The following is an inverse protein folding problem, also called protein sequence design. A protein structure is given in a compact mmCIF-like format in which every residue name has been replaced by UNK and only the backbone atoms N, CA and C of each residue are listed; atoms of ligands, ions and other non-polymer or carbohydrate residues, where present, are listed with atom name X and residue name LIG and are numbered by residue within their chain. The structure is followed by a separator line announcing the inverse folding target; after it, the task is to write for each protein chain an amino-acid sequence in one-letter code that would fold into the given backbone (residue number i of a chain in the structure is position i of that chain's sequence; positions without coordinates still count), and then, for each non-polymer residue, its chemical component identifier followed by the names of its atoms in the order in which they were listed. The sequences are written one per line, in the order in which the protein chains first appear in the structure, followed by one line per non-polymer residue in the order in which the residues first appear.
data_IF_265585264175
#
_entry.id   IF_265585264175
#
_cell.length_a   1.000
_cell.length_b   1.000
_cell.length_c   1.000
_cell.angle_alpha   90.00
_cell.angle_beta   90.00
_cell.angle_gamma   90.00
#
_symmetry.space_group_name_H-M   'P 1'
#
loop_
_entity.id
_entity.type
_entity.pdbx_description
1 polymer ?
#
# COMPACT_ATOMS: atom_id res chain seq x y z
N UNK A 1 -25.05 -7.78 5.52
CA UNK A 1 -23.89 -7.78 4.87
C UNK A 1 -23.59 -6.43 4.75
N UNK A 2 -24.29 -5.42 3.63
CA UNK A 2 -23.75 -4.02 3.35
C UNK A 2 -23.60 -2.95 4.21
N UNK A 3 -24.42 -3.17 5.71
CA UNK A 3 -23.68 -2.15 6.93
C UNK A 3 -22.68 -1.92 7.38
N UNK A 4 -22.21 -3.20 7.79
CA UNK A 4 -20.95 -3.28 7.93
C UNK A 4 -19.72 -2.77 7.37
N UNK A 5 -19.94 -3.27 6.00
CA UNK A 5 -19.16 -2.37 4.46
C UNK A 5 -19.33 -0.80 4.56
N UNK A 6 -20.22 -0.36 5.10
CA UNK A 6 -20.42 0.81 5.25
C UNK A 6 -19.40 1.40 6.44
N UNK A 7 -20.15 1.17 7.44
CA UNK A 7 -19.71 1.35 8.84
C UNK A 7 -18.13 1.33 9.04
N UNK A 8 -17.07 0.03 8.33
CA UNK A 8 -15.66 -0.16 8.28
C UNK A 8 -15.08 1.23 7.02
N UNK A 9 -15.60 1.37 5.76
CA UNK A 9 -15.43 2.66 4.81
C UNK A 9 -15.98 4.18 5.67
N UNK A 10 -16.68 4.66 6.65
CA UNK A 10 -16.90 5.59 6.97
C UNK A 10 -15.70 5.68 8.04
N UNK A 11 -15.58 5.03 8.68
CA UNK A 11 -14.35 5.07 9.97
C UNK A 11 -13.04 5.98 9.51
N UNK A 12 -13.37 7.54 9.86
CA UNK A 12 -11.66 8.08 9.92
C UNK A 12 -11.02 7.43 10.29
N UNK A 13 -9.76 7.75 9.92
CA UNK A 13 -8.63 7.46 11.31
C UNK A 13 -8.68 8.34 12.10
N UNK A 14 -8.47 7.52 13.28
CA UNK A 14 -8.21 8.31 14.49
C UNK A 14 -7.10 9.41 14.62
N UNK A 15 -6.13 8.86 14.08
CA UNK A 15 -4.94 9.79 14.12
C UNK A 15 -5.21 10.86 13.41
N UNK A 16 -5.92 10.30 11.90
CA UNK A 16 -6.08 11.93 10.83
C UNK A 16 -6.91 13.21 11.73
N UNK A 17 -7.91 12.70 12.80
CA UNK A 17 -8.97 13.30 13.55
C UNK A 17 -8.14 14.12 14.52
N UNK A 18 -6.91 12.97 15.26
CA UNK A 18 -6.34 13.95 16.17
C UNK A 18 -4.72 14.69 16.02
N UNK A 19 -4.33 14.56 15.30
CA UNK A 19 -3.43 14.96 14.75
C UNK A 19 -2.89 15.92 13.10
N UNK A 20 -4.47 15.87 12.64
CA UNK A 20 -4.60 16.34 11.38
C UNK A 20 -3.51 15.98 10.38
N UNK A 21 -2.32 14.60 10.66
CA UNK A 21 -1.77 13.77 9.95
C UNK A 21 -2.33 12.96 9.17
N UNK A 22 -1.54 12.36 8.10
CA UNK A 22 -2.25 10.97 6.91
C UNK A 22 -1.19 9.89 8.28
N UNK A 23 -1.76 8.63 8.31
CA UNK A 23 -1.09 7.78 8.50
C UNK A 23 -0.27 7.03 7.55
N UNK A 24 0.58 5.92 7.50
CA UNK A 24 1.09 5.52 6.59
C UNK A 24 0.16 4.77 5.94
N UNK A 25 -0.96 3.93 6.43
CA UNK A 25 -1.67 2.97 6.09
C UNK A 25 -2.88 3.99 5.07
N UNK A 26 -2.92 5.27 5.38
CA UNK A 26 -4.12 5.96 4.85
C UNK A 26 -4.04 6.01 3.39
N UNK A 27 -5.51 5.95 2.35
CA UNK A 27 -5.53 5.55 1.41
C UNK A 27 -5.57 4.07 0.74
N UNK A 28 -4.87 3.26 1.86
CA UNK A 28 -5.05 1.90 1.04
C UNK A 28 -5.85 1.19 0.41
N UNK A 29 -7.18 1.59 1.00
CA UNK A 29 -8.55 1.05 -0.01
C UNK A 29 -9.27 1.47 -1.30
N UNK A 30 -8.64 2.56 -1.17
CA UNK A 30 -8.64 3.16 -2.26
C UNK A 30 -7.21 2.96 -3.62
N UNK A 31 -6.17 2.48 -2.75
CA UNK A 31 -4.89 2.02 -3.75
C UNK A 31 -5.86 0.26 -4.51
N UNK A 32 -6.38 -0.16 -3.81
CA UNK A 32 -6.37 -1.24 -3.88
C UNK A 32 -7.92 -1.26 -4.93
N UNK A 33 -8.19 -0.49 -4.68
CA UNK A 33 -9.72 -0.52 -5.33
C UNK A 33 -8.90 0.27 -7.08
N UNK A 34 -8.43 1.13 -6.81
CA UNK A 34 -7.55 1.11 -8.64
C UNK A 34 -6.80 0.45 -8.92
N UNK A 35 -6.26 -0.43 -7.96
CA UNK A 35 -5.37 -1.71 -8.98
C UNK A 35 -6.17 -2.80 -9.37
N UNK A 36 -7.62 -3.08 -8.70
CA UNK A 36 -8.73 -3.91 -9.67
C UNK A 36 -9.27 -3.57 -10.57
N UNK A 37 -9.21 -2.26 -11.17
CA UNK A 37 -9.59 -1.54 -12.47
C UNK A 37 -8.14 -1.04 -13.08
N UNK A 38 -6.74 -1.91 -13.10
CA UNK A 38 -5.88 -1.88 -13.52
C UNK A 38 -5.42 -0.30 -13.51
N UNK A 39 -5.36 0.42 -12.73
CA UNK A 39 -5.09 1.79 -12.99
C UNK A 39 -3.60 1.71 -11.37
N UNK A 40 -2.28 1.80 -12.27
CA UNK A 40 -1.43 0.84 -11.42
C UNK A 40 -0.75 2.74 -10.98
N UNK A 41 -1.24 4.05 -11.95
CA UNK A 41 -0.57 5.21 -11.55
C UNK A 41 -1.21 5.70 -10.25
N UNK A 42 -2.68 5.60 -10.20
CA UNK A 42 -3.81 5.97 -9.13
C UNK A 42 -3.30 5.20 -8.31
N UNK A 43 -3.22 4.08 -7.76
CA UNK A 43 -3.27 3.04 -7.08
C UNK A 43 -1.49 3.83 -6.29
N UNK A 44 -0.70 3.80 -7.18
CA UNK A 44 0.81 4.21 -6.18
C UNK A 44 0.56 5.73 -5.80
N UNK A 45 0.07 7.14 -6.06
CA UNK A 45 -0.56 7.82 -5.68
C UNK A 45 -1.34 7.53 -4.43
N UNK A 46 -2.18 6.80 -4.52
CA UNK A 46 -3.51 6.29 -3.18
C UNK A 46 -2.07 5.54 -2.22
N UNK A 47 -1.04 4.40 -2.22
CA UNK A 47 -0.46 3.79 -1.56
C UNK A 47 0.32 2.99 -1.88
N UNK A 48 1.80 3.45 -1.95
CA UNK A 48 2.46 2.22 -2.78
C UNK A 48 2.98 1.26 -2.03
N UNK A 49 2.86 1.55 -0.67
CA UNK A 49 2.99 0.23 -0.02
C UNK A 49 2.17 -0.94 -0.25
N UNK A 50 0.99 -0.68 -1.23
CA UNK A 50 -0.18 -2.07 -1.59
C UNK A 50 -0.19 -2.18 -2.82
N UNK A 51 0.66 -1.38 -4.09
CA UNK A 51 1.53 -1.72 -4.89
C UNK A 51 2.52 -2.62 -4.71
N UNK A 52 3.61 -2.26 -3.99
CA UNK A 52 4.69 -3.14 -3.25
C UNK A 52 4.32 -4.49 -2.75
N UNK A 53 3.24 -4.69 -2.20
CA UNK A 53 2.49 -5.55 -1.30
C UNK A 53 2.12 -6.28 -2.61
N UNK A 54 1.18 -6.02 -3.08
CA UNK A 54 0.88 -7.14 -4.62
C UNK A 54 1.98 -7.65 -5.47
N UNK A 55 2.97 -6.25 -5.52
CA UNK A 55 4.07 -7.24 -6.00
C UNK A 55 4.34 -8.49 -5.77
N UNK A 56 4.91 -8.54 -4.01
CA UNK A 56 5.63 -9.33 -3.56
C UNK A 56 4.64 -10.78 -3.46
N UNK A 57 3.50 -10.81 -2.74
CA UNK A 57 2.08 -11.84 -3.14
C UNK A 57 2.69 -12.32 -4.91
N UNK A 58 2.47 -11.43 -5.37
CA UNK A 58 2.96 -12.22 -7.11
C UNK A 58 4.18 -13.28 -7.38
N UNK A 59 5.20 -12.28 -6.46
CA UNK A 59 6.41 -12.77 -7.17
C UNK A 59 6.70 -14.03 -5.96
N UNK A 60 5.98 -14.46 -4.91
CA UNK A 60 6.25 -15.08 -3.86
C UNK A 60 5.58 -16.52 -4.68
N UNK A 61 4.11 -16.21 -5.29
CA UNK A 61 3.50 -17.24 -5.67
C UNK A 61 4.10 -17.69 -7.07
N UNK A 62 4.40 -16.80 -8.21
CA UNK A 62 5.44 -17.75 -9.16
C UNK A 62 6.88 -18.28 -8.44
N UNK A 63 7.28 -17.85 -7.62
CA UNK A 63 8.52 -18.82 -6.96
C UNK A 63 8.16 -20.34 -6.38
N UNK A 64 6.90 -20.14 -5.69
CA UNK A 64 5.98 -21.32 -5.44
C UNK A 64 5.54 -22.37 -6.97
N UNK A 65 4.88 -21.40 -7.70
CA UNK A 65 4.76 -22.34 -9.04
C UNK A 65 5.83 -23.37 -9.84
N UNK A 66 6.76 -21.69 -9.29
CA UNK A 66 8.32 -22.71 -10.31
C UNK A 66 8.54 -23.93 -9.95
N UNK A 67 8.97 -23.74 -8.47
CA UNK A 67 9.03 -24.74 -7.50
C UNK A 67 8.47 -25.93 -7.44
N UNK A 68 7.23 -26.13 -7.54
CA UNK A 68 6.22 -27.16 -8.03
C UNK A 68 6.27 -27.41 -9.51
N UNK A 69 6.10 -27.13 -10.52
CA UNK A 69 5.74 -27.31 -11.28
C UNK A 69 7.18 -27.78 -11.96
N UNK A 70 8.09 -26.96 -12.70
CA UNK A 70 9.38 -26.96 -12.88
C UNK A 70 10.58 -27.59 -12.09
N UNK A 71 10.64 -27.74 -10.73
CA UNK A 71 11.50 -28.12 -9.77
C UNK A 71 12.80 -27.38 -9.88
N UNK A 72 12.65 -26.04 -10.58
CA UNK A 72 13.89 -25.09 -10.49
C UNK A 72 14.39 -24.73 -8.98
N UNK A 73 15.47 -24.74 -8.86
CA UNK A 73 15.63 -24.70 -7.31
C UNK A 73 16.53 -23.59 -7.55
N UNK A 74 15.69 -22.06 -7.83
CA UNK A 74 16.43 -21.12 -7.80
C UNK A 74 16.75 -20.49 -6.49
N UNK A 75 17.71 -20.06 -6.02
CA UNK A 75 17.81 -19.75 -4.56
C UNK A 75 17.70 -18.08 -4.84
N UNK A 76 17.24 -17.24 -5.52
CA UNK A 76 17.29 -15.79 -5.84
C UNK A 76 15.73 -15.60 -5.78
N UNK A 77 14.55 -16.21 -5.96
CA UNK A 77 13.26 -16.18 -5.67
C UNK A 77 12.67 -16.34 -4.45
N UNK A 78 13.84 -16.75 -3.70
CA UNK A 78 13.53 -16.99 -1.78
C UNK A 78 12.84 -15.69 -1.28
N UNK A 79 11.56 -16.09 -0.47
CA UNK A 79 11.04 -14.95 0.45
C UNK A 79 12.17 -14.35 1.43
N UNK A 80 12.69 -13.34 1.25
CA UNK A 80 13.97 -12.75 3.06
C UNK A 80 14.09 -11.93 3.18
N UNK A 81 13.86 -11.46 4.45
CA UNK A 81 14.22 -10.24 4.94
C UNK A 81 14.11 -9.19 4.70
N UNK A 82 15.18 -9.14 3.36
CA UNK A 82 15.19 -8.07 2.35
C UNK A 82 13.92 -7.12 2.26
N UNK A 83 12.74 -7.87 2.19
CA UNK A 83 11.62 -7.96 1.53
C UNK A 83 10.50 -7.27 2.32
N UNK A 84 10.67 -7.24 3.47
CA UNK A 84 9.97 -6.74 4.65
C UNK A 84 10.99 -5.58 5.10
N UNK A 85 12.33 -5.33 5.11
CA UNK A 85 12.86 -4.11 5.54
C UNK A 85 12.38 -2.63 4.58
N UNK A 86 12.08 -3.62 3.16
CA UNK A 86 12.43 -2.41 1.65
C UNK A 86 11.00 -2.03 2.14
N UNK A 87 9.70 -3.16 2.30
CA UNK A 87 8.03 -2.70 2.46
C UNK A 87 7.78 -1.64 3.78
N UNK A 88 8.93 -1.62 4.85
CA UNK A 88 8.49 -0.99 6.19
C UNK A 88 9.26 0.38 5.54
N UNK A 89 10.13 0.40 4.62
CA UNK A 89 11.11 1.49 4.40
C UNK A 89 10.08 2.31 3.33
N UNK A 90 9.19 1.80 2.52
CA UNK A 90 8.08 2.54 1.79
C UNK A 90 7.18 2.85 2.56
N UNK A 91 6.74 2.31 3.79
CA UNK A 91 5.39 2.46 4.46
C UNK A 91 6.04 3.71 5.13
N UNK A 92 7.18 3.65 5.87
CA UNK A 92 7.60 4.81 6.79
C UNK A 92 7.82 6.06 5.86
N UNK A 93 8.33 5.52 5.09
CA UNK A 93 9.06 7.12 3.96
C UNK A 93 8.08 7.32 3.16
N UNK A 94 7.18 6.75 2.86
CA UNK A 94 5.63 7.30 1.67
C UNK A 94 5.06 8.21 3.10
N UNK A 95 4.50 8.01 4.15
CA UNK A 95 4.02 8.51 5.05
C UNK A 95 4.77 10.28 5.18
N UNK A 96 6.02 10.07 5.89
CA UNK A 96 6.46 11.52 5.56
C UNK A 96 6.94 12.26 4.51
N UNK A 97 6.87 11.74 3.19
CA UNK A 97 7.03 12.56 2.17
C UNK A 97 5.53 13.02 1.63
N UNK A 98 4.47 12.06 2.16
CA UNK A 98 2.77 12.99 1.75
C UNK A 98 2.92 13.68 2.96
N UNK A 99 2.92 13.74 4.06
CA UNK A 99 2.53 14.72 5.14
C UNK A 99 3.50 16.25 5.40
N UNK A 100 4.77 16.07 4.61
CA UNK A 100 5.67 17.08 4.08
C UNK A 100 4.90 17.81 2.64
N UNK A 101 4.25 17.11 1.91
CA UNK A 101 3.89 17.30 0.87
C UNK A 101 2.43 18.65 0.99
N UNK A 102 1.84 17.84 2.13
CA UNK A 102 0.97 18.49 2.31
C UNK A 102 0.49 19.87 3.27
N UNK A 103 1.91 19.61 4.20
CA UNK A 103 2.52 21.26 5.16
C UNK A 103 2.77 21.91 4.49
N UNK A 104 3.81 21.38 3.53
CA UNK A 104 4.41 22.65 3.23
C UNK A 104 4.09 23.12 1.65
N UNK A 105 3.63 22.10 0.99
CA UNK A 105 2.90 22.51 -0.78
C UNK A 105 1.50 22.80 -0.92
N UNK A 106 0.83 21.99 0.28
CA UNK A 106 -0.64 21.92 -0.17
C UNK A 106 -1.36 21.12 -1.14
N UNK A 107 -0.68 19.94 -0.76
CA UNK A 107 -0.66 18.98 -1.88
C UNK A 107 -1.97 17.98 -1.64
N UNK A 108 -2.96 17.89 -1.45
CA UNK A 108 -3.52 16.58 -0.92
C UNK A 108 -4.08 15.85 -1.93
N UNK A 109 -3.38 15.21 -2.24
CA UNK A 109 -4.00 13.93 -3.84
C UNK A 109 -5.21 12.90 -2.83
N UNK A 110 -5.36 13.54 -1.28
CA UNK A 110 -6.48 12.05 -0.90
C UNK A 110 -7.92 12.97 -0.57
N UNK A 111 -7.56 14.79 -0.87
CA UNK A 111 -8.49 15.69 -0.30
C UNK A 111 -9.39 15.47 0.66
N UNK A 112 -8.95 15.28 1.94
CA UNK A 112 -9.17 15.16 2.70
C UNK A 112 -8.80 15.52 4.20
N UNK A 113 -7.68 16.74 4.26
CA UNK A 113 -7.29 16.88 5.13
C UNK A 113 -7.23 18.72 4.85
N UNK A 114 -7.38 18.98 3.51
CA UNK A 114 -7.71 20.82 2.83
C UNK A 114 -8.79 20.53 2.14
#
# INVERSE_FOLDING_TARGET
MMILFKIVRLMPCFFKEVTHLYCPACGGTRAVIALMHLDVKRALFCNPTVVYGAVIVLWCIIWIAARQLFQIKIKILKPGLWMLITGIIIFLGFALIRNMAVYQFGYDYLGDLI
#
